data_IF_628321337786
#
_entry.id   IF_628321337786
#
_cell.length_a   1.000
_cell.length_b   1.000
_cell.length_c   1.000
_cell.angle_alpha   90.00
_cell.angle_beta   90.00
_cell.angle_gamma   90.00
#
_symmetry.space_group_name_H-M   'P 1'
#
loop_
_entity.id
_entity.type
_entity.pdbx_description
1 polymer ?
#
# COMPACT_ATOMS: atom_id res chain seq x y z
N UNK A 1 -7.43 1.49 -12.40
CA UNK A 1 -6.86 1.01 -13.33
C UNK A 1 -7.54 0.66 -15.00
N UNK A 2 -8.92 1.37 -15.20
CA UNK A 2 -9.47 1.07 -16.57
C UNK A 2 -9.13 2.66 -17.45
N UNK A 3 -8.91 3.39 -16.86
CA UNK A 3 -8.52 4.26 -17.12
C UNK A 3 -7.14 4.32 -18.03
N UNK A 4 -6.15 3.66 -17.24
CA UNK A 4 -4.87 3.19 -17.34
C UNK A 4 -4.31 2.68 -18.63
N UNK A 5 -5.45 1.36 -18.10
CA UNK A 5 -5.16 0.70 -19.41
C UNK A 5 -5.50 0.75 -20.87
N UNK A 6 -6.57 1.38 -20.57
CA UNK A 6 -6.83 2.60 -21.91
C UNK A 6 -5.76 3.42 -22.78
N UNK A 7 -5.12 4.32 -21.58
CA UNK A 7 -4.12 5.29 -22.28
C UNK A 7 -3.29 4.49 -23.60
N UNK A 8 -3.19 3.18 -23.44
CA UNK A 8 -1.64 2.60 -23.67
C UNK A 8 -0.73 2.50 -23.48
N UNK A 9 -0.57 3.43 -21.61
CA UNK A 9 0.61 3.03 -21.16
C UNK A 9 1.44 2.12 -21.01
N UNK A 10 0.96 0.34 -20.89
CA UNK A 10 1.29 -0.17 -20.71
C UNK A 10 1.37 -1.67 -22.01
N UNK A 11 1.08 -0.85 -23.34
CA UNK A 11 1.02 -1.36 -24.26
C UNK A 11 2.32 -2.68 -24.70
N UNK A 12 3.74 -1.80 -24.17
CA UNK A 12 4.63 -2.70 -24.26
C UNK A 12 4.98 -3.75 -23.19
N UNK A 13 3.61 -3.83 -22.64
CA UNK A 13 3.73 -5.47 -21.76
C UNK A 13 3.11 -6.28 -22.29
N UNK A 14 1.95 -6.14 -23.14
CA UNK A 14 1.61 -7.04 -23.78
C UNK A 14 2.13 -8.27 -24.14
N UNK A 15 2.92 -8.58 -24.51
CA UNK A 15 3.76 -10.00 -25.38
C UNK A 15 4.77 -10.43 -24.04
N UNK A 16 4.66 -10.06 -22.53
CA UNK A 16 5.54 -10.19 -21.76
C UNK A 16 4.95 -10.94 -20.43
N UNK A 17 5.08 -11.78 -19.86
CA UNK A 17 4.50 -12.31 -18.65
C UNK A 17 4.03 -11.12 -17.64
N UNK A 18 3.22 -11.14 -17.12
CA UNK A 18 2.68 -10.21 -15.80
C UNK A 18 2.30 -11.08 -14.90
N UNK A 19 2.44 -10.83 -13.88
CA UNK A 19 2.33 -11.25 -12.16
C UNK A 19 1.50 -10.19 -11.99
N UNK A 20 -0.09 -9.95 -11.02
CA UNK A 20 -0.39 -9.20 -10.68
C UNK A 20 -0.60 -9.30 -9.01
N UNK A 21 -0.59 -8.43 -7.75
CA UNK A 21 -0.55 -8.76 -6.68
C UNK A 21 -1.49 -7.69 -6.08
N UNK A 22 -1.98 -7.98 -5.19
CA UNK A 22 -3.02 -7.44 -4.35
C UNK A 22 -2.76 -8.30 -3.02
N UNK A 23 -3.46 -6.88 -1.75
CA UNK A 23 -3.61 -7.17 -0.33
C UNK A 23 -4.43 -9.07 -0.25
N UNK A 24 -5.79 -9.36 -0.86
CA UNK A 24 -6.14 -10.10 -0.74
C UNK A 24 -6.98 -11.05 -2.38
N UNK A 25 -6.13 -10.74 -3.27
CA UNK A 25 -6.18 -11.59 -4.32
C UNK A 25 -7.76 -10.42 -4.99
N UNK A 26 -8.89 -10.21 -4.90
CA UNK A 26 -10.12 -10.14 -5.43
C UNK A 26 -9.33 -8.74 -6.55
N UNK A 27 -8.88 -8.07 -6.14
CA UNK A 27 -8.27 -6.96 -7.19
C UNK A 27 -7.79 -6.99 -8.59
N UNK A 28 -7.24 -8.71 -8.44
CA UNK A 28 -6.06 -8.98 -9.25
C UNK A 28 -7.13 -9.62 -10.44
N UNK A 29 -8.52 -10.49 -10.10
CA UNK A 29 -9.05 -11.09 -10.57
C UNK A 29 -9.73 -10.28 -11.49
N UNK A 30 -10.35 -9.07 -11.17
CA UNK A 30 -10.82 -8.37 -12.28
C UNK A 30 -9.89 -7.55 -13.26
N UNK A 31 -8.37 -7.56 -12.64
CA UNK A 31 -7.68 -6.51 -13.01
C UNK A 31 -7.04 -7.69 -14.49
N UNK A 32 -6.92 -8.83 -13.95
CA UNK A 32 -6.31 -9.79 -15.07
C UNK A 32 -7.50 -10.49 -16.00
N UNK A 33 -8.76 -10.44 -16.08
CA UNK A 33 -9.77 -9.98 -16.85
C UNK A 33 -9.53 -9.00 -17.54
N UNK A 34 -9.60 -8.28 -17.51
CA UNK A 34 -9.53 -6.56 -18.40
C UNK A 34 -8.16 -6.39 -19.06
N UNK A 35 -7.01 -6.92 -18.57
CA UNK A 35 -5.84 -6.71 -19.26
C UNK A 35 -5.60 -8.18 -20.09
N UNK A 36 -6.09 -9.01 -20.31
CA UNK A 36 -6.67 -10.27 -21.10
C UNK A 36 -7.46 -9.78 -22.31
N UNK A 37 -8.47 -9.03 -21.85
CA UNK A 37 -9.44 -8.57 -22.95
C UNK A 37 -8.70 -7.37 -23.20
N UNK A 38 -7.98 -6.69 -22.82
CA UNK A 38 -7.20 -5.80 -23.94
C UNK A 38 -5.98 -6.07 -24.57
N UNK A 39 -5.37 -7.59 -24.85
CA UNK A 39 -4.76 -7.78 -25.92
C UNK A 39 -3.43 -8.08 -24.61
N UNK A 40 -3.76 -8.48 -23.50
CA UNK A 40 -2.32 -9.23 -22.47
C UNK A 40 -1.92 -10.75 -22.68
N UNK A 41 -0.94 -11.41 -23.50
CA UNK A 41 -1.02 -12.42 -23.89
C UNK A 41 -0.79 -13.28 -22.39
N UNK A 42 0.29 -12.94 -21.77
CA UNK A 42 0.21 -14.13 -20.62
C UNK A 42 -0.09 -13.02 -19.09
N UNK A 43 -1.07 -13.66 -18.83
CA UNK A 43 -1.29 -12.42 -16.83
C UNK A 43 -1.64 -13.69 -15.78
N UNK A 44 -0.97 -13.39 -15.11
CA UNK A 44 -0.77 -14.34 -13.83
C UNK A 44 -1.13 -13.68 -12.50
N UNK A 45 -1.70 -13.95 -11.46
CA UNK A 45 -2.15 -13.86 -10.49
C UNK A 45 -1.34 -14.62 -9.22
N UNK A 46 -1.25 -13.86 -8.04
CA UNK A 46 -1.08 -14.37 -6.70
C UNK A 46 -2.20 -14.82 -5.91
N UNK A 47 -2.72 -16.10 -5.97
CA UNK A 47 -3.51 -16.69 -5.47
C UNK A 47 -3.65 -16.42 -4.01
N UNK A 48 -5.04 -16.14 -3.98
CA UNK A 48 -5.47 -15.23 -2.23
C UNK A 48 -4.47 -14.13 -2.05
N UNK A 49 -3.46 -13.71 -2.57
CA UNK A 49 -2.90 -12.32 -2.97
C UNK A 49 -1.57 -12.53 -1.77
N UNK A 50 -1.35 -11.02 -1.25
CA UNK A 50 -0.25 -10.56 -0.41
C UNK A 50 -0.42 -11.72 0.90
N UNK A 51 -1.68 -11.35 1.50
CA UNK A 51 -2.30 -12.18 2.91
C UNK A 51 -1.63 -13.80 2.71
N UNK A 52 -2.07 -14.22 1.98
CA UNK A 52 -1.64 -15.88 1.67
C UNK A 52 -0.36 -15.98 1.50
N UNK A 53 0.37 -15.31 0.63
CA UNK A 53 1.81 -15.06 0.08
C UNK A 53 2.97 -15.16 1.68
N UNK A 54 2.10 -14.03 2.25
CA UNK A 54 2.94 -13.63 3.97
C UNK A 54 2.79 -14.79 4.73
N UNK A 55 1.66 -14.95 4.95
CA UNK A 55 1.06 -16.66 5.59
C UNK A 55 1.95 -17.88 5.43
N UNK A 56 2.49 -17.86 4.45
CA UNK A 56 3.39 -18.84 3.40
C UNK A 56 4.88 -18.77 3.98
N UNK A 57 5.36 -17.41 3.49
CA UNK A 57 6.78 -17.47 3.30
C UNK A 57 7.11 -16.35 4.17
N UNK A 58 6.14 -15.63 5.11
CA UNK A 58 6.79 -14.30 5.65
C UNK A 58 7.97 -13.33 5.27
N UNK A 59 8.49 -12.86 6.35
CA UNK A 59 9.80 -12.22 5.61
C UNK A 59 11.54 -13.01 5.47
N UNK A 60 11.17 -14.16 4.85
CA UNK A 60 11.82 -14.93 4.94
C UNK A 60 12.28 -15.18 2.96
N UNK A 61 11.55 -14.27 2.95
CA UNK A 61 11.39 -14.32 1.04
C UNK A 61 11.37 -13.39 0.35
N UNK A 62 10.48 -12.73 -0.83
CA UNK A 62 10.42 -11.64 -1.28
C UNK A 62 9.35 -10.32 -0.79
N UNK A 63 9.20 -10.78 0.13
CA UNK A 63 8.06 -10.07 0.91
C UNK A 63 8.81 -8.80 2.00
N UNK A 64 8.91 -7.69 2.16
CA UNK A 64 9.42 -6.70 3.17
C UNK A 64 8.20 -5.89 3.90
N UNK A 65 8.57 -5.81 5.21
CA UNK A 65 7.87 -5.01 6.02
C UNK A 65 6.29 -4.79 5.95
N UNK A 66 5.61 -3.50 6.73
CA UNK A 66 4.10 -4.20 7.00
C UNK A 66 3.09 -3.94 5.45
N UNK A 67 2.51 -5.01 5.32
CA UNK A 67 1.20 -5.42 4.54
C UNK A 67 0.04 -3.64 5.18
N UNK A 68 -0.08 -2.99 4.44
CA UNK A 68 -1.67 -2.09 4.79
C UNK A 68 -3.14 -2.84 4.59
N UNK A 69 -3.71 -3.23 5.30
CA UNK A 69 -5.15 -4.01 5.42
C UNK A 69 -6.38 -2.67 5.87
N UNK A 70 -7.15 -2.76 5.32
CA UNK A 70 -8.12 -1.84 5.58
C UNK A 70 -9.51 -1.93 6.82
N UNK A 71 -8.63 -2.22 7.91
CA UNK A 71 -9.67 -2.76 8.95
C UNK A 71 -8.66 -1.72 9.76
N UNK A 72 -9.06 -1.53 11.13
CA UNK A 72 -8.85 -1.08 12.25
C UNK A 72 -7.23 -1.46 12.97
N UNK A 73 -6.84 -2.59 12.50
CA UNK A 73 -5.31 -3.10 12.77
C UNK A 73 -4.21 -2.37 11.83
N UNK A 74 -4.87 -1.35 10.53
CA UNK A 74 -4.38 -0.27 9.87
C UNK A 74 -2.96 -1.47 9.07
N UNK A 75 -2.32 -2.27 9.48
CA UNK A 75 -1.05 -2.99 8.99
C UNK A 75 -1.16 -4.43 9.59
N UNK A 76 -0.66 -5.51 9.18
CA UNK A 76 -0.25 -7.13 9.58
C UNK A 76 1.36 -7.03 9.09
N UNK A 77 1.95 -6.89 10.17
CA UNK A 77 3.61 -7.91 9.82
C UNK A 77 3.51 -9.71 10.02
N UNK A 78 3.86 -10.06 9.15
CA UNK A 78 4.41 -12.09 9.05
C UNK A 78 5.46 -12.39 10.08
N UNK A 79 5.88 -11.38 10.36
CA UNK A 79 7.33 -11.76 11.43
C UNK A 79 7.65 -10.91 12.17
N UNK A 80 8.00 -11.19 13.35
CA UNK A 80 8.89 -10.12 14.22
C UNK A 80 9.79 -9.39 13.67
N UNK A 81 10.37 -9.65 12.29
CA UNK A 81 11.34 -9.31 12.24
C UNK A 81 10.92 -8.27 10.53
N UNK A 82 9.76 -8.19 10.86
CA UNK A 82 9.55 -7.22 9.70
C UNK A 82 10.56 -5.42 9.52
N UNK A 83 10.97 -5.61 8.46
CA UNK A 83 11.45 -4.22 8.29
C UNK A 83 10.67 -3.43 8.09
N UNK A 84 10.96 -2.04 9.10
CA UNK A 84 10.27 -1.00 8.83
C UNK A 84 10.83 0.25 7.68
N UNK A 85 10.18 0.25 6.75
CA UNK A 85 10.20 0.70 5.56
C UNK A 85 9.81 2.31 5.53
N UNK A 86 8.68 2.43 6.58
CA UNK A 86 7.97 3.84 5.88
C UNK A 86 9.19 4.84 7.33
N UNK A 87 8.93 6.73 7.39
CA UNK A 87 9.61 7.09 7.88
C UNK A 87 8.94 8.35 8.31
N UNK A 88 9.01 8.90 9.29
CA UNK A 88 7.70 9.68 9.72
C UNK A 88 8.20 11.13 8.89
N UNK A 89 6.44 11.38 8.54
CA UNK A 89 5.76 12.88 8.00
C UNK A 89 6.52 13.89 9.08
N UNK A 90 6.91 13.64 10.88
CA UNK A 90 6.86 15.03 11.25
C UNK A 90 8.81 15.14 11.38
N UNK A 91 9.50 14.41 11.35
CA UNK A 91 10.49 14.04 12.06
C UNK A 91 11.73 13.30 11.85
N UNK A 92 10.94 12.77 9.93
CA UNK A 92 11.74 12.01 9.15
C UNK A 92 12.22 10.24 10.30
N UNK A 93 12.16 9.73 11.28
CA UNK A 93 12.40 8.94 11.76
C UNK A 93 11.57 7.77 11.28
N UNK A 94 12.57 6.11 10.91
CA UNK A 94 12.14 5.02 11.20
C UNK A 94 10.16 5.04 11.47
N UNK A 95 9.63 4.44 10.92
CA UNK A 95 8.12 3.96 11.73
C UNK A 95 7.34 3.57 10.57
N UNK A 96 6.03 2.50 10.94
CA UNK A 96 5.33 1.98 10.46
C UNK A 96 3.87 2.48 10.54
N UNK A 97 3.85 3.54 11.81
CA UNK A 97 2.84 3.67 12.59
C UNK A 97 1.46 4.88 11.80
N UNK A 98 0.62 4.43 10.88
CA UNK A 98 -0.66 4.55 10.26
C UNK A 98 -1.51 5.54 11.20
N UNK A 99 -1.73 7.07 10.69
CA UNK A 99 -2.58 7.96 11.47
C UNK A 99 -3.62 8.72 10.50
N UNK A 100 -4.82 8.93 10.88
CA UNK A 100 -5.71 9.60 10.03
C UNK A 100 -5.02 10.76 10.60
N UNK A 101 -5.18 11.75 9.98
CA UNK A 101 -5.36 13.80 10.23
C UNK A 101 -6.83 13.84 11.12
N UNK A 102 -6.37 14.68 12.04
CA UNK A 102 -7.24 15.08 13.03
C UNK A 102 -8.26 16.18 12.41
N UNK A 103 -7.98 16.22 11.27
CA UNK A 103 -9.33 17.47 10.18
C UNK A 103 -10.03 16.61 9.76
N UNK A 104 -11.34 16.44 10.24
CA UNK A 104 -12.34 15.76 9.85
C UNK A 104 -12.78 15.55 7.85
N UNK A 105 -12.55 16.92 7.69
CA UNK A 105 -12.72 17.09 6.49
C UNK A 105 -12.03 16.54 5.48
N UNK A 106 -10.51 16.13 6.09
CA UNK A 106 -9.35 15.25 5.56
C UNK A 106 -9.64 13.61 5.40
N UNK A 107 -8.84 13.06 4.63
CA UNK A 107 -8.83 11.57 4.00
C UNK A 107 -7.73 11.13 4.13
N UNK A 108 -6.21 11.59 4.81
CA UNK A 108 -5.16 11.89 4.83
C UNK A 108 -4.64 10.49 5.63
N UNK A 109 -4.30 9.30 5.09
CA UNK A 109 -3.70 8.42 6.36
C UNK A 109 -2.38 8.77 5.86
N UNK A 110 -1.48 8.93 6.98
CA UNK A 110 0.12 9.09 7.22
C UNK A 110 1.23 8.67 8.28
N UNK A 111 1.96 8.46 8.03
CA UNK A 111 3.06 8.34 9.02
C UNK A 111 3.52 9.00 10.18
N UNK A 112 2.97 8.75 11.69
CA UNK A 112 4.21 9.56 12.75
C UNK A 112 4.14 8.46 13.61
N UNK A 113 5.86 8.58 13.88
CA UNK A 113 6.30 8.08 15.21
C UNK A 113 5.83 7.88 16.43
N UNK A 114 5.86 7.23 17.41
CA UNK A 114 5.24 7.06 18.64
C UNK A 114 5.70 8.12 19.79
N UNK A 115 6.89 8.84 19.04
CA UNK A 115 7.81 10.22 19.99
C UNK A 115 7.18 11.14 19.64
N UNK A 116 6.66 11.26 18.27
CA UNK A 116 6.08 12.56 17.23
C UNK A 116 4.31 12.49 18.03
N UNK A 117 3.82 11.17 18.24
CA UNK A 117 2.17 11.08 18.33
C UNK A 117 2.16 11.85 20.13
N UNK A 118 2.95 11.04 20.63
CA UNK A 118 3.35 11.56 22.23
C UNK A 118 3.55 12.93 22.33
N UNK A 119 4.04 13.62 21.76
CA UNK A 119 4.54 15.37 21.91
C UNK A 119 2.94 16.27 20.82
N UNK A 120 1.94 15.81 20.28
CA UNK A 120 1.30 15.78 19.43
C UNK A 120 -0.04 16.17 19.79
N UNK A 121 -0.51 17.35 20.42
CA UNK A 121 -2.21 16.79 20.76
C UNK A 121 -2.95 16.77 19.82
N UNK A 122 -2.89 17.01 18.44
CA UNK A 122 -3.17 17.01 17.31
C UNK A 122 -2.50 16.20 16.45
N UNK A 123 -2.62 15.35 15.27
CA UNK A 123 -2.12 14.62 14.45
C UNK A 123 -2.55 14.97 12.81
N UNK A 124 -2.52 16.45 12.64
CA UNK A 124 -2.49 17.05 11.29
C UNK A 124 -1.40 16.65 10.16
N UNK A 125 -2.10 15.68 8.95
CA UNK A 125 -0.79 15.46 8.15
C UNK A 125 -0.66 16.79 7.19
N UNK A 126 1.13 16.24 6.21
CA UNK A 126 1.90 17.28 6.12
C UNK A 126 0.63 18.54 4.91
N UNK A 127 -0.35 18.07 4.37
CA UNK A 127 -0.95 18.47 3.47
C UNK A 127 -1.92 19.51 4.18
N UNK A 128 -2.99 19.18 5.15
CA UNK A 128 -3.36 20.31 5.95
C UNK A 128 -2.81 21.21 6.96
N UNK A 129 -1.50 20.34 7.20
CA UNK A 129 -0.48 22.02 7.87
C UNK A 129 -0.40 22.96 6.72
N UNK A 130 0.41 22.68 5.71
CA UNK A 130 0.37 23.51 4.42
C UNK A 130 -0.65 24.46 4.05
N UNK A 131 -1.58 24.12 4.01
CA UNK A 131 -2.88 24.82 4.11
C UNK A 131 -3.56 25.65 4.94
N UNK A 132 -3.19 25.42 6.02
CA UNK A 132 -3.22 26.34 7.13
C UNK A 132 -2.16 27.28 7.96
N UNK A 133 -1.02 27.76 6.92
CA UNK A 133 -0.30 28.43 6.92
C UNK A 133 -0.28 29.43 5.64
N UNK A 134 -1.21 29.59 5.00
CA UNK A 134 -2.05 30.31 4.53
C UNK A 134 -2.88 31.41 4.48
#
# INVERSE_FOLDING_TARGET
>A
FVGELESGKYDHLKNKPVVTYCTGGIRCEVLSVLMKNRGFKEVYQIDGGIVRYGEEFADSSLWEGSLYVFDKRLKIEFSEDAKVLGSCDYCGSSTNQFHDCANLDCRCLFLVCAACEAKTPKIICPSCRAKSSN
#
